data_IF_727257976001
#
_entry.id   IF_727257976001
#
_cell.length_a   1.000
_cell.length_b   1.000
_cell.length_c   1.000
_cell.angle_alpha   90.00
_cell.angle_beta   90.00
_cell.angle_gamma   90.00
#
_symmetry.space_group_name_H-M   'P 1'
#
loop_
_entity.id
_entity.type
_entity.pdbx_description
1 polymer ?
#
# COMPACT_ATOMS: atom_id res chain seq x y z
N UNK A 1 1.01 18.86 -10.40
CA UNK A 1 1.01 17.80 -11.01
C UNK A 1 -0.33 16.78 -10.24
N UNK A 2 -1.17 16.01 -10.52
CA UNK A 2 -1.69 15.23 -10.41
C UNK A 2 -0.94 13.81 -11.15
N UNK A 3 -0.25 12.77 -10.20
CA UNK A 3 0.10 11.10 -10.53
C UNK A 3 -0.93 10.23 -9.87
N UNK A 4 -0.73 9.14 -10.88
CA UNK A 4 -1.32 7.98 -10.85
C UNK A 4 -0.05 6.64 -11.56
N UNK A 5 -0.03 5.89 -10.23
CA UNK A 5 0.49 4.56 -11.13
C UNK A 5 -0.47 3.69 -10.26
N UNK A 6 -0.35 2.63 -10.94
CA UNK A 6 -0.29 1.10 -10.63
C UNK A 6 0.48 -0.05 -10.78
N UNK A 7 0.40 -1.36 -9.70
CA UNK A 7 0.89 -2.71 -10.97
C UNK A 7 0.61 -3.45 -9.51
N UNK A 8 1.56 -4.47 -10.38
CA UNK A 8 1.47 -5.47 -9.47
C UNK A 8 2.49 -6.41 -8.93
N UNK A 9 2.55 -6.86 -7.11
CA UNK A 9 3.40 -7.66 -6.64
C UNK A 9 2.83 -8.89 -6.08
N UNK A 10 4.13 -9.56 -5.72
CA UNK A 10 3.81 -11.05 -5.21
C UNK A 10 4.23 -11.13 -3.73
N UNK A 11 3.40 -11.00 -2.88
CA UNK A 11 3.37 -10.91 -1.58
C UNK A 11 4.39 -11.78 -1.22
N UNK A 12 5.20 -11.64 0.38
CA UNK A 12 6.37 -11.94 0.21
C UNK A 12 6.70 -12.97 2.00
N UNK A 13 5.03 -12.62 2.78
CA UNK A 13 4.66 -12.16 4.30
C UNK A 13 5.50 -11.08 4.95
N UNK A 14 6.17 -10.37 4.31
CA UNK A 14 7.30 -9.36 4.49
C UNK A 14 6.63 -8.05 4.02
N UNK A 15 6.64 -7.11 4.92
CA UNK A 15 6.81 -5.84 4.50
C UNK A 15 7.32 -5.58 2.83
N UNK A 16 6.69 -4.82 2.06
CA UNK A 16 6.74 -4.73 0.34
C UNK A 16 7.10 -2.77 0.29
N UNK A 17 8.11 -2.26 -0.34
CA UNK A 17 8.22 -0.79 -0.24
C UNK A 17 7.70 -0.73 -1.91
N UNK A 18 7.13 -0.03 -1.90
CA UNK A 18 6.43 0.57 -3.74
C UNK A 18 7.24 1.79 -3.75
N UNK A 19 8.31 1.86 -4.75
CA UNK A 19 8.53 2.91 -4.95
C UNK A 19 8.50 4.37 -6.43
N UNK A 20 7.76 4.77 -6.24
CA UNK A 20 6.77 6.05 -6.98
C UNK A 20 7.43 7.36 -7.24
N UNK A 21 8.48 7.92 -6.99
CA UNK A 21 9.46 9.23 -6.86
C UNK A 21 8.15 9.63 -5.91
N UNK A 22 7.06 9.36 -5.35
CA UNK A 22 6.45 10.82 -4.69
C UNK A 22 5.63 10.04 -3.38
N UNK A 23 5.48 10.83 -2.74
CA UNK A 23 4.43 9.87 -1.27
C UNK A 23 3.32 10.22 -2.08
N UNK A 24 2.03 8.78 -1.78
CA UNK A 24 0.73 9.16 -2.09
C UNK A 24 -0.20 9.33 -1.82
N UNK A 25 -1.37 10.02 -1.93
CA UNK A 25 -2.50 10.55 -1.07
C UNK A 25 -3.45 9.62 -0.81
N UNK A 26 -3.39 8.85 -1.21
CA UNK A 26 -4.43 7.21 -1.66
C UNK A 26 -3.55 6.52 -2.45
N UNK A 27 -3.91 5.00 -1.33
CA UNK A 27 -3.14 4.26 -2.01
C UNK A 27 -4.55 2.84 -1.60
N UNK A 28 -5.10 1.74 -2.94
CA UNK A 28 -5.52 0.63 -2.47
C UNK A 28 -4.66 -0.37 -3.03
N UNK A 29 -4.55 -1.41 -2.46
CA UNK A 29 -4.95 -2.43 -2.78
C UNK A 29 -5.25 -3.79 -2.29
N UNK A 30 -5.07 -4.84 -3.42
CA UNK A 30 -6.36 -5.91 -3.47
C UNK A 30 -5.54 -7.44 -3.77
N UNK A 31 -5.75 -7.95 -2.61
CA UNK A 31 -5.68 -9.59 -3.01
C UNK A 31 -6.39 -9.83 -4.23
N UNK A 32 -5.39 -10.42 -5.39
CA UNK A 32 -6.37 -10.46 -6.48
C UNK A 32 -6.16 -11.89 -6.77
N UNK A 33 -5.26 -12.74 -6.12
CA UNK A 33 -5.80 -14.68 -5.84
C UNK A 33 -6.24 -15.03 -5.75
N UNK A 34 -7.10 -14.40 -3.75
CA UNK A 34 -7.92 -15.03 -3.14
C UNK A 34 -9.76 -14.03 -3.53
N UNK A 35 -9.13 -12.65 -3.61
CA UNK A 35 -10.28 -11.47 -4.21
C UNK A 35 -11.22 -11.01 -2.81
N UNK A 36 -10.47 -11.66 -1.55
CA UNK A 36 -11.15 -11.77 -0.17
C UNK A 36 -10.72 -10.79 0.51
N UNK A 37 -9.88 -9.89 0.35
CA UNK A 37 -9.08 -8.54 1.18
C UNK A 37 -8.30 -7.56 0.14
N UNK A 38 -9.11 -6.24 0.81
CA UNK A 38 -8.75 -4.75 0.37
C UNK A 38 -8.18 -4.47 1.49
N UNK A 39 -6.96 -3.40 1.32
CA UNK A 39 -6.60 -2.42 2.30
C UNK A 39 -6.53 -0.93 1.15
N UNK A 40 -7.05 0.20 1.93
CA UNK A 40 -7.50 1.62 1.48
C UNK A 40 -6.26 1.91 2.16
N UNK A 41 -5.36 3.33 2.31
CA UNK A 41 -5.00 4.22 2.89
C UNK A 41 -4.88 5.33 2.60
N UNK A 42 -4.79 6.63 3.32
CA UNK A 42 -4.61 8.01 3.00
C UNK A 42 -3.69 8.17 3.57
N UNK A 43 -3.12 9.50 2.88
CA UNK A 43 -1.94 10.22 3.55
C UNK A 43 -2.43 11.12 5.18
N UNK A 44 -1.76 10.83 5.89
CA UNK A 44 -2.21 11.26 7.39
C UNK A 44 -2.37 10.28 8.09
N UNK A 45 -3.02 9.54 7.29
CA UNK A 45 -3.12 7.96 8.53
C UNK A 45 -2.08 7.50 9.18
N UNK A 46 -1.84 6.87 10.31
CA UNK A 46 -1.20 6.51 11.33
C UNK A 46 0.10 5.44 10.53
N UNK A 47 0.71 5.36 10.42
CA UNK A 47 2.20 4.73 9.98
C UNK A 47 1.60 3.01 10.38
N UNK A 48 1.22 2.24 9.34
CA UNK A 48 1.27 0.95 9.53
C UNK A 48 -0.08 0.68 9.71
N UNK A 49 -1.47 1.33 9.31
CA UNK A 49 -2.31 1.53 9.30
C UNK A 49 -3.26 1.55 8.22
N UNK A 50 -4.30 0.64 7.53
CA UNK A 50 -5.50 0.82 6.89
C UNK A 50 -7.05 0.60 6.84
N UNK A 51 -7.46 0.99 5.90
CA UNK A 51 -9.09 0.31 5.86
C UNK A 51 -9.20 -0.60 5.44
N UNK A 52 -9.62 -1.96 6.40
CA UNK A 52 -9.41 -2.91 5.69
C UNK A 52 -11.13 -3.53 5.34
N UNK A 53 -10.96 -4.30 4.36
CA UNK A 53 -12.13 -4.47 3.75
C UNK A 53 -12.31 -6.17 3.61
N UNK A 54 -13.00 -6.85 4.22
CA UNK A 54 -13.07 -8.18 4.14
C UNK A 54 -14.38 -8.99 4.17
N UNK A 55 -14.76 -9.95 4.89
CA UNK A 55 -16.15 -9.95 5.62
C UNK A 55 -16.68 -8.80 6.17
N UNK A 56 -16.14 -7.45 6.41
CA UNK A 56 -16.66 -6.38 7.25
C UNK A 56 -15.57 -5.19 6.94
N UNK A 57 -15.65 -4.38 7.05
CA UNK A 57 -14.67 -2.87 6.85
C UNK A 57 -14.32 -2.81 8.48
N UNK A 58 -12.86 -2.53 8.46
CA UNK A 58 -12.16 -2.37 10.06
C UNK A 58 -11.06 -1.85 9.74
N UNK A 59 -10.92 -0.85 10.92
CA UNK A 59 -9.14 -0.55 10.99
C UNK A 59 -8.38 -1.43 10.83
N UNK A 60 -7.19 -2.12 10.08
CA UNK A 60 -6.41 -2.84 10.16
C UNK A 60 -5.31 -1.89 11.08
N UNK A 61 -4.88 -1.81 12.22
CA UNK A 61 -4.45 -1.30 13.62
C UNK A 61 -2.90 -1.75 13.30
N UNK A 62 -2.39 -2.82 12.73
CA UNK A 62 -0.59 -2.83 12.90
C UNK A 62 -0.33 -3.02 11.65
N UNK A 63 0.30 -3.11 10.80
CA UNK A 63 1.20 -3.82 9.61
C UNK A 63 0.29 -3.97 8.32
N UNK A 64 -0.21 -2.47 8.38
CA UNK A 64 -1.42 -2.08 7.04
C UNK A 64 -0.09 -0.97 6.19
N UNK A 65 -0.85 -0.12 5.67
CA UNK A 65 -0.22 0.82 4.96
C UNK A 65 0.67 1.82 5.41
N UNK A 66 1.90 2.48 4.73
CA UNK A 66 2.71 3.70 5.51
C UNK A 66 3.35 4.30 4.16
N UNK A 67 2.88 5.57 4.77
CA UNK A 67 4.39 6.53 3.70
C UNK A 67 5.51 5.62 3.80
N UNK A 68 6.45 5.98 2.25
CA UNK A 68 7.80 5.80 2.41
C UNK A 68 8.72 6.83 1.50
N UNK A 69 9.31 7.44 2.94
CA UNK A 69 10.61 8.30 2.52
C UNK A 69 11.25 8.14 1.14
N UNK A 70 11.62 6.88 1.34
CA UNK A 70 12.84 6.40 0.51
C UNK A 70 14.16 6.57 1.52
N UNK A 71 15.29 6.30 0.99
CA UNK A 71 16.76 5.99 1.77
C UNK A 71 17.53 6.94 0.53
N UNK A 72 18.88 7.36 1.62
CA UNK A 72 19.80 7.78 0.62
C UNK A 72 20.16 6.68 -0.32
N UNK A 73 20.63 7.23 -1.08
CA UNK A 73 21.30 6.07 -2.38
C UNK A 73 20.29 6.02 -4.03
N UNK A 74 19.46 5.28 -3.80
CA UNK A 74 18.96 4.27 -4.98
C UNK A 74 17.49 4.90 -4.52
N UNK A 75 16.94 4.84 -3.39
CA UNK A 75 15.15 4.35 -3.50
C UNK A 75 14.59 5.63 -3.19
N UNK A 76 13.66 5.56 -4.22
CA UNK A 76 12.41 6.18 -4.00
C UNK A 76 11.29 6.71 -3.23
N UNK A 77 10.94 7.91 -2.84
CA UNK A 77 9.42 7.99 -2.34
C UNK A 77 8.45 6.75 -2.64
N UNK A 78 7.21 6.88 -2.10
CA UNK A 78 6.17 5.81 -2.13
C UNK A 78 5.61 5.56 -1.07
N UNK A 79 5.21 4.40 -1.10
CA UNK A 79 4.43 3.71 0.32
C UNK A 79 5.25 2.30 0.72
N UNK A 80 4.74 1.45 2.21
CA UNK A 80 4.77 0.36 2.53
C UNK A 80 3.71 -0.75 2.39
N UNK A 81 3.57 -1.49 1.64
CA UNK A 81 2.86 -2.27 2.41
C UNK A 81 3.22 -3.57 3.07
N UNK A 82 2.56 -3.23 4.03
CA UNK A 82 2.78 -4.18 5.53
C UNK A 82 2.83 -5.78 5.25
N UNK A 83 2.98 -6.30 6.25
CA UNK A 83 3.32 -7.87 6.28
C UNK A 83 1.46 -8.19 6.49
N UNK A 84 0.84 -7.48 7.27
CA UNK A 84 -0.87 -7.75 7.39
C UNK A 84 -1.75 -8.35 6.00
N UNK A 85 -0.73 -7.10 4.52
CA UNK A 85 -1.16 -7.56 3.27
C UNK A 85 -0.31 -8.36 2.99
N UNK A 86 0.73 -8.14 2.80
CA UNK A 86 1.63 -9.20 1.89
C UNK A 86 1.91 -10.28 2.29
N UNK A 87 0.63 -10.97 2.11
CA UNK A 87 0.39 -12.70 2.06
C UNK A 87 1.44 -13.43 1.26
N UNK A 88 2.01 -14.17 1.31
CA UNK A 88 3.40 -15.14 0.41
C UNK A 88 2.43 -15.96 -0.07
N UNK A 89 3.31 -15.70 -1.55
CA UNK A 89 2.74 -16.02 -3.05
C UNK A 89 1.33 -15.87 -3.71
N UNK A 90 0.76 -14.51 -3.06
CA UNK A 90 -0.13 -13.79 -3.62
C UNK A 90 0.09 -12.68 -4.51
N UNK A 91 -0.63 -12.85 -5.50
CA UNK A 91 -0.94 -11.41 -6.16
C UNK A 91 -1.30 -9.89 -5.52
N UNK A 92 -0.91 -9.29 -5.38
CA UNK A 92 -1.09 -7.99 -4.67
C UNK A 92 -1.38 -6.76 -5.67
N UNK A 93 -2.43 -6.24 -6.50
CA UNK A 93 -2.79 -5.01 -7.21
C UNK A 93 -2.81 -4.07 -6.58
N UNK A 94 -2.17 -3.29 -6.89
CA UNK A 94 -1.88 -1.74 -6.09
C UNK A 94 -2.41 -0.50 -7.14
N UNK A 95 -2.72 0.59 -6.60
CA UNK A 95 -3.26 1.60 -7.26
C UNK A 95 -2.51 2.89 -6.12
N UNK A 96 -2.17 3.94 -6.84
CA UNK A 96 -1.37 4.79 -5.92
C UNK A 96 -2.21 6.56 -6.58
N UNK A 97 -2.52 7.35 -5.76
CA UNK A 97 -3.02 8.75 -6.32
C UNK A 97 -2.20 9.40 -5.66
N UNK A 98 -1.83 10.86 -6.43
CA UNK A 98 -1.55 11.91 -5.46
C UNK A 98 -2.24 13.33 -6.80
N UNK A 99 -3.11 13.93 -5.58
CA UNK A 99 -3.57 15.18 -6.31
C UNK A 99 -2.61 16.46 -5.93
N UNK A 100 -2.34 17.43 -6.58
CA UNK A 100 -1.85 18.93 -6.28
C UNK A 100 -2.88 19.88 -5.46
N UNK A 101 -3.12 20.48 -4.45
CA UNK A 101 -3.61 21.28 -3.79
C UNK A 101 -3.53 22.49 -4.60
#
# INVERSE_FOLDING_TARGET
MNEFKSGVVTGTGAAINIELGWIPDYVKVVNITDADQIDEWFNGMAAGTSIQTNAAVATRATNGISAYAGTLGDKKKGFTIGSGISESAKELRWFAIRGED
#
